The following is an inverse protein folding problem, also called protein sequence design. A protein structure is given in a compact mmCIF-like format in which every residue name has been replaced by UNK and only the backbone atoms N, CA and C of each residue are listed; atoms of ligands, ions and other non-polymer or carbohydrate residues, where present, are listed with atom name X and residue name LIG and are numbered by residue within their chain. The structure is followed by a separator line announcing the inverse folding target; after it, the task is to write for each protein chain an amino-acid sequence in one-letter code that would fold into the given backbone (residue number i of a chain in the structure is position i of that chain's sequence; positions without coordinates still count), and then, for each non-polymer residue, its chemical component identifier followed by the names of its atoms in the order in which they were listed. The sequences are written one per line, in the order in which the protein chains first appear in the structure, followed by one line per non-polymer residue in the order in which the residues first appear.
data_IF_950868696268
#
_entry.id   IF_950868696268
#
_cell.length_a   1.000
_cell.length_b   1.000
_cell.length_c   1.000
_cell.angle_alpha   90.00
_cell.angle_beta   90.00
_cell.angle_gamma   90.00
#
_symmetry.space_group_name_H-M   'P 1'
#
loop_
_entity.id
_entity.type
_entity.pdbx_description
1 polymer ?
#
# COMPACT_ATOMS: atom_id res chain seq x y z
N UNK A 1 6.43 -1.91 26.60
CA UNK A 1 5.17 -1.15 25.27
C UNK A 1 5.87 -0.22 25.04
N UNK A 2 6.02 0.52 23.50
CA UNK A 2 6.17 1.58 22.86
C UNK A 2 4.75 2.86 23.01
N UNK A 3 4.97 3.83 23.93
CA UNK A 3 4.38 4.78 23.71
C UNK A 3 2.65 4.74 22.61
N UNK A 4 3.62 4.53 21.61
CA UNK A 4 2.63 4.26 19.63
C UNK A 4 1.85 3.02 20.11
N UNK A 5 2.29 1.92 20.73
CA UNK A 5 1.27 0.74 20.72
C UNK A 5 0.61 0.68 21.79
N UNK A 6 0.38 1.54 22.64
CA UNK A 6 -1.20 2.29 23.63
C UNK A 6 -2.34 2.69 22.85
N UNK A 7 -1.98 3.19 21.90
CA UNK A 7 -3.07 3.37 20.86
C UNK A 7 -2.76 3.07 19.61
N UNK A 8 -2.07 2.74 18.93
CA UNK A 8 -1.90 2.13 17.66
C UNK A 8 -1.69 0.76 18.03
N UNK A 9 -2.44 -0.20 18.68
CA UNK A 9 -2.14 -1.09 19.28
C UNK A 9 -2.14 -2.62 17.83
N UNK A 10 -1.50 -3.31 17.16
CA UNK A 10 -1.37 -3.46 15.85
C UNK A 10 -2.29 -4.91 15.92
N UNK A 11 -2.55 -5.57 17.29
CA UNK A 11 -3.46 -6.32 17.06
C UNK A 11 -4.80 -6.17 17.42
N UNK A 12 -5.22 -5.23 17.90
CA UNK A 12 -6.32 -4.83 17.78
C UNK A 12 -7.16 -4.31 16.49
N UNK A 13 -8.28 -4.99 15.82
CA UNK A 13 -8.71 -4.03 14.50
C UNK A 13 -9.60 -2.73 15.26
N UNK A 14 -9.17 -1.45 14.41
CA UNK A 14 -9.53 -0.74 14.40
C UNK A 14 -8.39 0.56 15.02
N UNK A 15 -7.35 -0.34 15.81
CA UNK A 15 -6.81 0.80 16.38
C UNK A 15 -5.62 1.55 15.75
N UNK A 16 -5.35 1.08 14.77
CA UNK A 16 -5.20 1.59 13.20
C UNK A 16 -5.44 3.03 13.10
N UNK A 17 -7.08 2.83 13.12
CA UNK A 17 -7.69 3.88 12.22
C UNK A 17 -7.22 5.44 13.49
N UNK A 18 -7.08 5.01 14.48
CA UNK A 18 -6.62 6.21 15.59
C UNK A 18 -4.78 6.51 15.85
N UNK A 19 -4.67 6.08 14.69
CA UNK A 19 -3.15 6.88 14.67
C UNK A 19 -3.02 7.90 14.16
N UNK A 20 -1.91 8.26 14.60
CA UNK A 20 -1.51 9.79 14.16
C UNK A 20 -0.63 9.42 12.81
N UNK A 21 -1.29 9.36 11.59
CA UNK A 21 -1.01 9.03 10.22
C UNK A 21 -0.31 10.45 10.01
N UNK A 22 0.71 10.70 8.69
CA UNK A 22 1.12 11.92 8.19
C UNK A 22 -0.15 12.46 7.42
N UNK A 23 -0.80 11.50 6.71
CA UNK A 23 -1.96 11.26 5.94
C UNK A 23 -3.09 12.40 6.13
N UNK A 24 -3.21 11.91 7.31
CA UNK A 24 -4.51 12.46 8.17
C UNK A 24 -4.00 14.27 8.49
N UNK A 25 -2.99 14.22 8.74
CA UNK A 25 -2.85 16.13 8.29
C UNK A 25 -2.55 16.65 7.26
N UNK A 26 -2.29 16.19 6.00
CA UNK A 26 -2.52 15.97 4.68
C UNK A 26 -4.30 16.19 4.33
N UNK A 27 -5.14 15.39 4.68
CA UNK A 27 -6.28 14.82 4.61
C UNK A 27 -6.64 16.11 4.81
N UNK A 28 -6.45 16.45 6.42
CA UNK A 28 -7.50 17.84 7.01
C UNK A 28 -6.93 18.84 6.29
N UNK A 29 -6.04 19.04 6.01
CA UNK A 29 -5.50 20.17 5.18
C UNK A 29 -6.00 20.73 3.98
N UNK A 30 -7.13 19.69 2.75
CA UNK A 30 -7.71 19.63 1.87
C UNK A 30 -6.98 18.96 1.21
N UNK A 31 -5.65 18.07 1.02
CA UNK A 31 -5.17 17.52 0.32
C UNK A 31 -6.01 16.20 0.00
N UNK A 32 -5.90 15.81 -1.36
CA UNK A 32 -5.92 14.39 -1.91
C UNK A 32 -5.26 13.40 -1.60
N UNK A 33 -5.22 12.33 -0.78
CA UNK A 33 -4.49 11.50 -0.14
C UNK A 33 -4.83 10.17 -1.05
N UNK A 34 -3.60 9.27 -1.08
CA UNK A 34 -3.41 8.21 -1.48
C UNK A 34 -2.41 7.03 -1.01
N UNK A 35 -2.98 5.78 -0.47
CA UNK A 35 -2.19 4.71 -0.41
C UNK A 35 -2.20 3.25 -1.24
N UNK A 36 -1.03 2.87 -1.50
CA UNK A 36 -1.09 1.90 -2.50
C UNK A 36 0.23 0.81 -1.89
N UNK A 37 -0.02 -0.41 -1.42
CA UNK A 37 1.07 -1.27 -1.63
C UNK A 37 0.80 -2.89 -1.92
N UNK A 38 2.09 -3.26 -2.95
CA UNK A 38 1.97 -4.49 -3.39
C UNK A 38 2.32 -5.57 -2.39
N UNK A 39 2.23 -6.68 -2.76
CA UNK A 39 2.31 -7.72 -1.70
C UNK A 39 1.76 -7.83 -0.74
N UNK A 40 0.14 -7.73 -0.97
CA UNK A 40 -0.86 -7.25 -0.05
C UNK A 40 -1.08 -8.48 1.18
N UNK A 41 -0.80 -9.32 1.39
CA UNK A 41 -0.41 -10.57 2.37
C UNK A 41 0.78 -10.19 3.40
N UNK A 42 1.98 -9.35 2.96
CA UNK A 42 3.19 -9.31 3.54
C UNK A 42 2.98 -7.46 4.22
N UNK A 43 2.21 -6.47 3.27
CA UNK A 43 2.03 -5.49 3.23
C UNK A 43 2.11 -4.46 4.86
N UNK A 44 2.85 -3.09 4.44
CA UNK A 44 3.31 -2.64 6.33
C UNK A 44 2.37 -2.69 7.26
N UNK A 45 1.15 -2.39 6.86
CA UNK A 45 -0.07 -2.30 7.52
C UNK A 45 -0.78 -3.74 7.94
N UNK A 46 -0.52 -4.56 6.97
CA UNK A 46 -1.05 -5.99 7.18
C UNK A 46 -0.62 -7.36 7.58
N UNK A 47 0.77 -6.35 7.39
CA UNK A 47 1.48 -8.16 8.09
C UNK A 47 1.56 -8.21 9.48
N UNK A 48 1.33 -9.11 9.86
CA UNK A 48 0.77 -9.31 11.46
C UNK A 48 0.61 -8.93 12.08
N UNK A 49 -0.68 -8.06 11.21
CA UNK A 49 -1.40 -6.85 11.87
C UNK A 49 -2.85 -6.65 11.85
N UNK A 50 -4.08 -6.59 12.14
CA UNK A 50 -5.40 -6.22 11.93
C UNK A 50 -5.37 -5.38 10.59
N UNK A 51 -4.47 -4.40 10.27
CA UNK A 51 -4.69 -3.65 9.29
C UNK A 51 -5.32 -2.32 10.03
N UNK A 52 -6.35 -1.38 9.04
CA UNK A 52 -7.09 -0.44 8.96
C UNK A 52 -8.63 -1.02 9.06
N UNK A 53 -9.47 -0.64 9.64
CA UNK A 53 -10.62 -0.97 9.95
C UNK A 53 -11.43 0.09 8.17
N UNK A 54 -11.13 1.05 8.57
CA UNK A 54 -11.46 2.05 7.70
C UNK A 54 -10.70 2.14 6.45
N UNK A 55 -10.73 2.71 5.09
CA UNK A 55 -9.73 3.24 4.52
C UNK A 55 -9.19 4.08 4.95
N UNK A 56 -7.54 4.68 4.95
CA UNK A 56 -6.86 5.18 5.78
C UNK A 56 -6.53 6.55 4.87
N UNK A 57 -6.92 6.61 3.86
CA UNK A 57 -6.84 7.47 2.88
C UNK A 57 -8.00 7.10 1.42
N UNK A 58 -7.69 8.53 1.06
CA UNK A 58 -9.62 8.84 0.02
C UNK A 58 -9.03 7.95 -1.21
N UNK A 59 -7.71 7.77 -1.50
CA UNK A 59 -7.74 6.09 -2.21
C UNK A 59 -6.83 5.24 -1.98
N UNK A 60 -7.38 4.35 -1.26
CA UNK A 60 -6.49 3.38 -0.69
C UNK A 60 -6.67 1.69 -1.60
N UNK A 61 -5.91 1.69 -2.03
CA UNK A 61 -5.48 1.07 -3.41
C UNK A 61 -5.68 -0.58 -2.59
N UNK A 62 -5.32 -1.15 -1.17
CA UNK A 62 -5.36 -2.02 -1.36
C UNK A 62 -6.28 -3.27 -1.72
N UNK A 63 -7.65 -2.96 -1.59
CA UNK A 63 -8.61 -4.08 -2.07
C UNK A 63 -8.36 -4.63 -3.85
N UNK A 64 -7.90 -3.12 -4.61
CA UNK A 64 -7.70 -3.43 -5.75
C UNK A 64 -6.14 -4.56 -6.15
N UNK A 65 -5.18 -3.99 -5.26
CA UNK A 65 -3.98 -4.98 -5.29
C UNK A 65 -4.19 -6.16 -4.98
N UNK A 66 -4.99 -6.61 -3.88
CA UNK A 66 -5.35 -7.72 -3.00
C UNK A 66 -6.36 -8.93 -3.83
N UNK A 67 -6.91 -8.25 -4.79
CA UNK A 67 -7.60 -8.82 -6.52
C UNK A 67 -6.47 -9.23 -7.44
N UNK A 68 -5.80 -8.26 -7.44
CA UNK A 68 -5.03 -8.44 -8.52
C UNK A 68 -4.23 -10.14 -8.50
N UNK A 69 -3.53 -9.93 -7.05
CA UNK A 69 -2.82 -11.21 -6.44
C UNK A 69 -3.50 -12.31 -6.10
N UNK A 70 -5.24 -12.18 -5.66
CA UNK A 70 -5.98 -13.50 -6.03
C UNK A 70 -6.75 -14.01 -7.24
N UNK A 71 -6.66 -13.33 -7.74
CA UNK A 71 -8.00 -13.25 -9.25
C UNK A 71 -7.04 -13.56 -10.45
N UNK A 72 -5.83 -13.11 -10.59
CA UNK A 72 -5.15 -12.86 -12.13
C UNK A 72 -4.08 -14.16 -11.76
N UNK A 73 -3.60 -14.32 -13.47
CA UNK A 73 -2.49 -15.32 -13.08
C UNK A 73 -1.28 -15.01 -12.54
N UNK A 74 -0.69 -15.53 -11.85
CA UNK A 74 0.30 -15.25 -10.21
C UNK A 74 1.63 -15.99 -10.99
N UNK A 75 2.75 -15.11 -11.15
CA UNK A 75 3.77 -15.92 -11.82
C UNK A 75 4.82 -15.20 -10.43
N UNK A 76 5.66 -16.00 -9.65
CA UNK A 76 6.63 -16.03 -8.46
C UNK A 76 8.22 -15.50 -8.83
N UNK A 77 8.42 -14.49 -8.56
CA UNK A 77 9.85 -13.93 -8.59
C UNK A 77 10.83 -13.84 -6.84
N UNK A 78 11.74 -14.36 -6.51
CA UNK A 78 12.22 -14.77 -5.69
C UNK A 78 11.47 -14.84 -4.41
N UNK A 79 10.32 -15.47 -4.43
CA UNK A 79 9.30 -16.29 -3.64
C UNK A 79 8.32 -14.49 -3.17
N UNK A 80 8.04 -13.94 -3.73
CA UNK A 80 7.03 -13.10 -4.04
C UNK A 80 6.40 -12.71 -5.76
N UNK A 81 4.78 -12.36 -5.55
CA UNK A 81 3.88 -12.34 -6.29
C UNK A 81 4.47 -11.48 -7.33
N UNK A 82 5.54 -11.64 -8.50
CA UNK A 82 6.10 -10.79 -9.54
C UNK A 82 5.02 -10.10 -10.11
N UNK A 83 4.97 -11.29 -11.35
CA UNK A 83 3.67 -10.49 -12.23
C UNK A 83 2.23 -11.26 -11.63
N UNK A 84 1.21 -10.56 -11.67
CA UNK A 84 -0.03 -10.98 -11.37
C UNK A 84 -1.16 -10.67 -12.49
N UNK A 85 -1.13 -11.01 -13.48
CA UNK A 85 -2.36 -10.32 -14.21
C UNK A 85 -1.36 -10.09 -15.63
N UNK A 86 -1.31 -9.19 -16.65
CA UNK A 86 -0.55 -8.89 -17.48
C UNK A 86 0.41 -7.98 -17.69
N UNK A 87 0.68 -7.76 -15.99
CA UNK A 87 1.88 -6.74 -15.71
C UNK A 87 2.64 -7.33 -14.65
N UNK A 88 3.65 -6.59 -14.38
CA UNK A 88 4.13 -6.72 -12.86
C UNK A 88 3.51 -5.84 -11.75
N UNK A 89 3.73 -6.76 -10.43
CA UNK A 89 2.97 -5.97 -9.22
C UNK A 89 3.51 -4.86 -8.66
N UNK A 90 4.92 -4.71 -9.04
CA UNK A 90 5.55 -3.47 -8.78
C UNK A 90 5.70 -2.30 -10.07
N UNK A 91 5.08 -2.64 -10.99
CA UNK A 91 4.61 -1.70 -12.07
C UNK A 91 3.46 -1.14 -11.98
N UNK A 92 2.33 -2.17 -11.58
CA UNK A 92 0.92 -1.84 -11.25
C UNK A 92 1.05 -0.42 -10.50
N UNK A 93 1.72 -0.64 -9.40
CA UNK A 93 2.27 0.45 -8.29
C UNK A 93 2.64 1.97 -9.02
N UNK A 94 3.65 1.47 -10.07
CA UNK A 94 3.97 2.75 -10.73
C UNK A 94 2.95 3.00 -11.38
N UNK A 95 1.98 2.55 -12.23
CA UNK A 95 1.16 2.77 -13.09
C UNK A 95 0.57 4.05 -12.08
N UNK A 96 -0.32 2.89 -10.83
CA UNK A 96 -1.29 3.85 -10.07
C UNK A 96 -0.72 5.44 -9.24
N UNK A 97 0.64 5.59 -9.31
CA UNK A 97 1.38 6.75 -8.99
C UNK A 97 1.39 7.68 -9.80
N UNK A 98 1.90 7.13 -11.50
CA UNK A 98 1.63 8.13 -12.50
C UNK A 98 0.15 8.00 -12.47
N UNK A 99 -0.86 7.54 -13.02
CA UNK A 99 -2.09 7.94 -12.37
C UNK A 99 -3.03 8.86 -11.60
N UNK A 100 -2.29 8.24 -10.51
CA UNK A 100 -2.88 9.70 -9.38
C UNK A 100 -2.24 11.20 -9.49
N UNK A 101 -0.65 10.99 -10.16
CA UNK A 101 -0.78 12.11 -10.41
C UNK A 101 -0.90 13.20 -11.18
N UNK A 102 -1.31 12.16 -12.29
CA UNK A 102 -2.26 13.10 -13.43
C UNK A 102 -3.48 13.10 -13.33
N UNK A 103 -4.08 12.66 -12.59
CA UNK A 103 -5.56 12.81 -12.46
C UNK A 103 -5.62 13.91 -11.23
N UNK A 104 -4.84 14.21 -10.01
CA UNK A 104 -5.02 14.99 -9.58
C UNK A 104 -3.70 16.49 -9.54
N UNK A 105 -3.26 16.57 -10.99
CA UNK A 105 -2.54 17.42 -11.40
C UNK A 105 -2.91 18.90 -11.09
N UNK A 106 -3.92 19.28 -10.80
CA UNK A 106 -4.62 20.82 -10.42
C UNK A 106 -4.88 20.86 -9.06
N UNK A 107 -5.09 19.49 -7.97
CA UNK A 107 -4.79 19.74 -6.69
C UNK A 107 -4.00 19.71 -6.06
N UNK A 108 -3.65 19.46 -4.63
CA UNK A 108 -3.15 19.46 -3.97
C UNK A 108 -3.19 17.97 -3.49
N UNK A 109 -2.10 17.23 -3.68
CA UNK A 109 -2.28 15.45 -3.56
C UNK A 109 -0.87 15.25 -2.75
N UNK A 110 -1.38 14.42 -1.47
CA UNK A 110 -0.32 13.58 -0.58
C UNK A 110 -0.28 12.00 -1.24
N UNK A 111 0.50 11.39 -1.75
CA UNK A 111 0.14 10.14 -1.53
C UNK A 111 1.62 8.71 -1.39
N UNK A 112 1.82 7.97 -0.77
CA UNK A 112 2.70 7.00 -0.10
C UNK A 112 2.25 5.58 -0.84
N UNK A 113 2.94 5.15 -1.63
CA UNK A 113 3.52 3.99 -2.47
C UNK A 113 4.57 3.41 -2.26
N UNK A 114 4.29 1.77 -2.31
CA UNK A 114 5.22 1.32 -1.75
C UNK A 114 5.43 0.34 -2.28
N UNK A 115 6.37 -0.80 -3.03
CA UNK A 115 6.75 -1.65 -3.59
C UNK A 115 7.71 -2.70 -3.41
N UNK A 116 7.26 -3.97 -2.71
CA UNK A 116 7.77 -4.98 -2.03
C UNK A 116 8.42 -5.88 -3.26
N UNK A 117 7.43 -6.19 -4.13
CA UNK A 117 7.54 -7.34 -5.48
C UNK A 117 9.84 -6.73 -6.20
N UNK A 118 9.48 -5.90 -6.30
CA UNK A 118 11.46 -5.76 -7.38
C UNK A 118 12.81 -5.86 -5.86
N UNK A 119 12.04 -5.60 -4.89
CA UNK A 119 13.73 -5.76 -3.87
C UNK A 119 13.55 -6.53 -2.48
N UNK A 120 12.37 -7.44 -2.16
CA UNK A 120 12.10 -7.10 -0.76
C UNK A 120 13.11 -8.38 0.06
N UNK A 121 13.00 -9.63 -1.15
CA UNK A 121 13.48 -11.43 -0.87
C UNK A 121 15.01 -11.36 -1.32
N UNK A 122 15.30 -10.66 -2.59
CA UNK A 122 16.31 -10.20 -3.33
C UNK A 122 16.45 -8.84 -4.00
N UNK A 123 17.77 -7.97 -3.84
CA UNK A 123 17.86 -6.37 -4.14
C UNK A 123 18.12 -7.06 -5.80
N UNK A 124 18.09 -7.64 -6.44
CA UNK A 124 18.83 -8.08 -7.75
C UNK A 124 17.12 -8.57 -8.75
N UNK A 125 15.79 -8.92 -7.88
CA UNK A 125 14.89 -9.00 -7.99
C UNK A 125 14.41 -8.16 -9.19
N UNK A 126 14.81 -6.47 -8.96
CA UNK A 126 14.39 -5.93 -10.66
C UNK A 126 14.88 -6.05 -11.87
N UNK A 127 16.62 -6.58 -11.61
CA UNK A 127 17.00 -6.69 -12.59
C UNK A 127 17.55 -7.95 -13.40
N UNK A 128 16.45 -8.97 -13.23
CA UNK A 128 16.75 -9.81 -13.79
C UNK A 128 15.06 -9.95 -15.04
#
# INVERSE_FOLDING_TARGET
ETKASETCNPNKLGSFDNCKMIWYDYQSSGFVTAYAEDAYKIGTFNYLKKGFRRPPTDYYFRPYLMSTEQWLDVEKLDGLNYCTGPESAGERVFDLITAFAKTFATYLYFGFFWMNSFSHNDLGTVSR
#
